data_IF_382789273006
#
_entry.id   IF_382789273006
#
_cell.length_a   1.000
_cell.length_b   1.000
_cell.length_c   1.000
_cell.angle_alpha   90.00
_cell.angle_beta   90.00
_cell.angle_gamma   90.00
#
_symmetry.space_group_name_H-M   'P 1'
#
loop_
_entity.id
_entity.type
_entity.pdbx_description
1 polymer ?
#
# COMPACT_ATOMS: atom_id res chain seq x y z
N UNK A 1 40.75 -22.28 11.13
CA UNK A 1 40.47 -20.82 11.85
C UNK A 1 40.00 -19.87 10.60
N UNK A 2 39.00 -20.06 11.22
CA UNK A 2 37.62 -18.88 10.35
C UNK A 2 37.90 -17.38 11.11
N UNK A 3 38.14 -16.86 10.38
CA UNK A 3 37.94 -15.11 11.48
C UNK A 3 36.70 -14.62 11.08
N UNK A 4 36.05 -14.39 12.70
CA UNK A 4 35.03 -13.52 12.43
C UNK A 4 35.00 -11.70 12.70
N UNK A 5 34.41 -11.93 11.17
CA UNK A 5 34.46 -10.55 11.41
C UNK A 5 33.13 -10.06 11.63
N UNK A 6 32.73 -9.34 12.89
CA UNK A 6 31.85 -8.57 13.02
C UNK A 6 31.36 -7.43 12.32
N UNK A 7 30.07 -7.69 11.83
CA UNK A 7 29.70 -6.62 11.07
C UNK A 7 29.49 -4.86 11.32
N UNK A 8 29.95 -4.25 10.93
CA UNK A 8 29.79 -3.25 11.25
C UNK A 8 28.61 -2.03 10.92
N UNK A 9 27.72 -1.56 12.05
CA UNK A 9 26.68 -1.33 12.56
C UNK A 9 27.04 0.31 12.12
N UNK A 10 27.20 0.45 10.69
CA UNK A 10 26.98 2.34 10.56
C UNK A 10 25.63 2.13 9.96
N UNK A 11 24.86 3.15 10.87
CA UNK A 11 23.70 3.69 11.03
C UNK A 11 24.02 4.60 9.36
N UNK A 12 22.91 4.61 8.44
CA UNK A 12 23.11 5.12 6.86
C UNK A 12 22.01 6.95 7.17
N UNK A 13 23.86 7.45 7.78
CA UNK A 13 23.43 9.19 8.16
C UNK A 13 23.44 9.81 6.48
N UNK A 14 22.10 9.50 6.28
CA UNK A 14 22.17 11.10 5.04
C UNK A 14 20.47 10.93 5.17
N UNK A 15 20.18 11.89 6.47
CA UNK A 15 18.70 12.24 6.51
C UNK A 15 18.45 13.19 4.87
N UNK A 16 17.47 12.31 4.49
CA UNK A 16 16.56 13.16 3.20
C UNK A 16 16.04 14.57 3.79
N UNK A 17 16.29 15.32 3.25
CA UNK A 17 15.92 16.77 3.65
C UNK A 17 14.74 17.00 3.13
N UNK A 18 13.79 16.22 3.26
CA UNK A 18 12.05 16.68 2.98
C UNK A 18 11.88 18.13 3.53
N UNK A 19 11.45 19.10 2.20
CA UNK A 19 10.82 20.13 2.34
C UNK A 19 9.16 19.83 3.13
N UNK A 20 9.14 20.93 4.13
CA UNK A 20 8.04 21.20 4.89
C UNK A 20 6.49 21.02 3.68
N UNK A 21 6.56 21.86 3.02
CA UNK A 21 5.19 21.11 1.92
C UNK A 21 4.69 19.85 1.46
N UNK A 22 5.80 18.57 0.92
CA UNK A 22 5.93 17.87 0.81
C UNK A 22 5.29 16.93 2.18
N UNK A 23 5.86 17.26 3.55
CA UNK A 23 5.35 16.96 4.70
C UNK A 23 4.19 16.99 4.99
N UNK A 24 3.49 17.96 4.62
CA UNK A 24 2.03 18.26 4.52
C UNK A 24 0.94 17.57 3.61
N UNK A 25 2.10 17.35 2.21
CA UNK A 25 1.14 16.55 1.05
C UNK A 25 1.26 15.02 1.70
N UNK A 26 1.86 14.37 2.64
CA UNK A 26 2.60 13.50 2.95
C UNK A 26 0.91 12.84 3.95
N UNK A 27 0.80 13.82 5.00
CA UNK A 27 -0.06 14.23 5.68
C UNK A 27 -1.83 14.27 5.31
N UNK A 28 -1.96 15.11 4.75
CA UNK A 28 -3.16 15.22 3.72
C UNK A 28 -3.40 13.87 3.27
N UNK A 29 -2.65 13.33 2.16
CA UNK A 29 -2.66 11.53 1.59
C UNK A 29 -3.04 10.60 2.67
N UNK A 30 -2.47 10.47 3.73
CA UNK A 30 -2.54 9.62 4.97
C UNK A 30 -3.73 9.74 5.52
N UNK A 31 -4.39 11.25 5.51
CA UNK A 31 -5.60 11.48 5.99
C UNK A 31 -6.70 11.30 5.65
N UNK A 32 -6.68 11.36 3.94
CA UNK A 32 -7.07 11.03 2.95
C UNK A 32 -7.95 9.53 3.02
N UNK A 33 -6.70 8.92 2.95
CA UNK A 33 -7.03 7.42 2.73
C UNK A 33 -7.75 6.89 4.45
N UNK A 34 -7.16 7.65 5.49
CA UNK A 34 -7.61 7.18 6.59
C UNK A 34 -9.48 7.35 6.84
N UNK A 35 -9.60 8.82 6.66
CA UNK A 35 -11.08 9.29 6.29
C UNK A 35 -11.96 8.41 5.36
N UNK A 36 -11.37 8.28 3.99
CA UNK A 36 -11.75 7.28 3.10
C UNK A 36 -12.58 6.09 3.43
N UNK A 37 -11.72 5.52 4.68
CA UNK A 37 -11.75 4.18 4.76
C UNK A 37 -12.79 3.91 6.20
N UNK A 38 -12.66 4.60 6.89
CA UNK A 38 -13.58 5.25 8.00
C UNK A 38 -14.97 5.21 7.29
N UNK A 39 -15.13 6.10 6.01
CA UNK A 39 -16.61 6.12 5.14
C UNK A 39 -17.11 5.08 4.81
N UNK A 40 -15.88 4.01 4.66
CA UNK A 40 -16.22 2.56 3.90
C UNK A 40 -16.80 1.95 5.01
N UNK A 41 -15.79 1.60 6.41
CA UNK A 41 -16.66 0.78 7.22
C UNK A 41 -18.03 1.49 7.72
N UNK A 42 -18.42 3.05 7.38
CA UNK A 42 -19.62 3.32 7.77
C UNK A 42 -20.91 2.60 6.37
N UNK A 43 -20.43 2.17 5.60
CA UNK A 43 -21.13 2.25 4.79
C UNK A 43 -21.39 0.46 3.98
N UNK A 44 -20.46 0.14 5.11
CA UNK A 44 -20.81 -1.28 5.58
C UNK A 44 -21.58 -1.68 6.12
N UNK A 45 -21.60 -0.87 7.45
CA UNK A 45 -22.25 -0.91 8.73
C UNK A 45 -23.38 -0.51 8.34
N UNK A 46 -24.20 0.04 7.91
CA UNK A 46 -25.45 0.46 6.75
C UNK A 46 -25.64 -0.37 6.14
N UNK A 47 -25.38 -1.50 5.63
CA UNK A 47 -25.49 -2.50 4.15
C UNK A 47 -25.75 -1.37 3.09
N UNK A 48 -24.90 -0.27 3.21
CA UNK A 48 -24.87 0.22 2.16
C UNK A 48 -24.20 -0.15 0.66
N UNK A 49 -23.03 -0.64 1.19
CA UNK A 49 -21.96 -1.37 0.29
C UNK A 49 -22.07 -3.10 0.16
N UNK A 50 -22.39 -3.18 -1.35
CA UNK A 50 -22.09 -4.99 -1.63
C UNK A 50 -20.87 -5.44 -0.96
N UNK A 51 -20.79 -6.54 -0.71
CA UNK A 51 -19.44 -7.43 -0.70
C UNK A 51 -18.66 -7.00 0.43
N UNK A 52 -17.40 -7.31 0.56
CA UNK A 52 -16.68 -7.59 2.18
C UNK A 52 -15.57 -6.56 1.71
N UNK A 53 -15.03 -5.57 2.37
CA UNK A 53 -13.99 -4.49 1.91
C UNK A 53 -12.88 -4.92 3.07
N UNK A 54 -11.71 -4.68 2.97
CA UNK A 54 -10.58 -4.82 3.64
C UNK A 54 -10.08 -3.71 4.06
N UNK A 55 -10.22 -2.90 5.35
CA UNK A 55 -9.50 -1.49 5.32
C UNK A 55 -7.85 -1.01 5.96
N UNK A 56 -7.55 0.15 5.15
CA UNK A 56 -5.79 -0.03 5.17
C UNK A 56 -5.79 0.72 6.23
N UNK A 57 -6.67 1.26 7.08
CA UNK A 57 -5.88 1.52 8.08
C UNK A 57 -5.10 1.61 9.20
N UNK A 58 -4.37 2.23 9.40
CA UNK A 58 -2.91 1.98 10.17
C UNK A 58 -1.92 1.68 9.29
N UNK A 59 -1.58 1.58 8.17
CA UNK A 59 -0.89 1.46 7.22
C UNK A 59 -0.41 2.14 5.81
N UNK A 60 -0.74 3.66 6.34
CA UNK A 60 -1.48 4.45 5.42
C UNK A 60 0.05 5.37 4.98
N UNK A 61 0.89 5.32 5.85
CA UNK A 61 2.71 5.83 6.18
C UNK A 61 3.21 4.38 4.81
N UNK A 62 2.93 3.57 4.52
CA UNK A 62 3.60 2.63 3.62
C UNK A 62 2.84 3.20 2.32
N UNK A 63 1.57 3.53 2.07
CA UNK A 63 1.60 3.45 0.60
C UNK A 63 1.93 4.87 0.43
N UNK A 64 1.90 5.82 1.05
CA UNK A 64 1.58 7.75 1.05
C UNK A 64 3.17 7.26 0.95
N UNK A 65 4.44 7.33 1.73
CA UNK A 65 6.00 6.97 1.37
C UNK A 65 6.01 6.26 -0.01
N UNK A 66 5.69 4.91 -0.31
CA UNK A 66 5.84 4.28 -1.21
C UNK A 66 5.47 5.14 -3.22
N UNK A 67 4.06 5.70 -3.10
CA UNK A 67 3.54 5.95 -4.33
C UNK A 67 4.33 8.06 -4.65
N UNK A 68 4.92 8.61 -3.43
CA UNK A 68 5.19 9.70 -3.35
C UNK A 68 6.69 9.97 -3.65
N UNK A 69 7.44 8.57 -3.85
CA UNK A 69 8.96 8.38 -4.64
C UNK A 69 8.84 7.49 -6.00
N UNK A 70 7.53 7.44 -6.23
CA UNK A 70 7.23 6.85 -7.81
C UNK A 70 6.75 8.57 -8.54
N UNK A 71 7.15 8.17 -9.91
CA UNK A 71 6.24 8.44 -10.68
C UNK A 71 4.55 8.47 -11.15
N UNK A 72 4.05 9.13 -12.12
CA UNK A 72 2.58 8.68 -12.64
C UNK A 72 2.58 7.86 -12.85
N UNK A 73 4.04 7.64 -14.20
CA UNK A 73 4.03 6.82 -15.06
C UNK A 73 4.21 5.39 -14.62
N UNK A 74 5.33 5.09 -13.68
CA UNK A 74 5.56 3.95 -12.42
C UNK A 74 4.65 3.32 -12.76
N UNK A 75 4.49 1.88 -12.23
CA UNK A 75 3.34 0.92 -11.99
C UNK A 75 3.53 0.43 -10.50
N UNK A 76 1.91 0.24 -10.42
CA UNK A 76 2.29 -0.50 -8.93
C UNK A 76 1.12 -1.58 -8.98
N UNK A 77 1.22 -2.74 -8.21
CA UNK A 77 -0.09 -3.74 -8.27
C UNK A 77 -0.04 -4.29 -6.61
N UNK A 78 -1.01 -4.53 -6.74
CA UNK A 78 -1.76 -4.15 -5.08
C UNK A 78 -2.37 -5.99 -4.61
N UNK A 79 -3.17 -5.56 -3.43
CA UNK A 79 -3.68 -6.45 -2.76
C UNK A 79 -5.18 -6.71 -2.40
N UNK A 80 -5.69 -7.50 -1.87
CA UNK A 80 -7.19 -7.59 -1.49
C UNK A 80 -7.17 -6.23 -0.34
N UNK A 81 -6.69 -5.50 -0.26
CA UNK A 81 -6.57 -3.98 0.49
C UNK A 81 -5.93 -2.93 -0.19
N UNK A 82 -6.61 -2.76 -1.38
CA UNK A 82 -6.48 -2.38 -2.51
C UNK A 82 -6.14 -0.79 -2.45
N UNK A 83 -7.50 -0.49 -1.76
CA UNK A 83 -7.93 1.31 -1.13
C UNK A 83 -6.72 2.31 -0.94
N UNK A 84 -5.98 1.78 -0.45
CA UNK A 84 -5.19 3.03 0.05
C UNK A 84 -3.73 3.34 -0.85
N UNK A 85 -3.73 1.90 -1.38
CA UNK A 85 -2.64 2.44 -2.61
C UNK A 85 -3.34 2.95 -4.16
N UNK A 86 -4.49 3.06 -4.42
CA UNK A 86 -4.92 3.15 -4.94
C UNK A 86 -4.62 4.75 -4.96
N UNK A 87 -5.65 5.39 -3.82
CA UNK A 87 -5.46 6.52 -3.24
C UNK A 87 -4.03 7.10 -3.15
N UNK A 88 -3.54 6.54 -2.49
CA UNK A 88 -1.83 7.17 -2.49
C UNK A 88 -1.21 7.63 -3.97
N UNK A 89 -1.24 6.32 -4.92
CA UNK A 89 -1.01 6.52 -6.56
C UNK A 89 -2.10 7.86 -7.56
N UNK A 90 -2.98 8.19 -6.76
CA UNK A 90 -3.60 9.21 -7.40
C UNK A 90 -4.97 8.90 -8.04
N UNK A 91 -5.69 8.29 -7.46
CA UNK A 91 -7.37 7.96 -7.86
C UNK A 91 -8.23 9.07 -7.21
N UNK A 92 -8.98 9.02 -7.74
CA UNK A 92 -9.80 10.13 -7.16
C UNK A 92 -10.94 9.47 -6.45
N UNK A 93 -10.94 10.45 -5.06
CA UNK A 93 -12.09 9.26 -4.16
C UNK A 93 -13.61 9.19 -4.81
N UNK A 94 -14.01 10.18 -5.26
CA UNK A 94 -15.58 9.66 -5.95
C UNK A 94 -15.62 8.81 -6.90
N UNK A 95 -14.83 8.22 -7.95
CA UNK A 95 -14.37 7.14 -8.51
C UNK A 95 -14.32 5.62 -8.26
N UNK A 96 -13.43 6.20 -6.67
CA UNK A 96 -13.41 4.98 -5.64
C UNK A 96 -14.69 4.59 -5.45
N UNK A 97 -15.26 5.59 -4.76
CA UNK A 97 -16.49 4.99 -4.26
C UNK A 97 -17.85 4.49 -4.86
N UNK A 98 -17.20 5.03 -6.14
CA UNK A 98 -18.52 4.87 -7.27
C UNK A 98 -18.23 3.67 -7.48
N UNK A 99 -17.10 2.68 -7.62
CA UNK A 99 -16.63 1.45 -7.90
C UNK A 99 -17.30 0.57 -6.43
N UNK A 100 -16.91 0.93 -5.19
CA UNK A 100 -17.25 0.00 -4.33
C UNK A 100 -18.93 -0.13 -4.20
N UNK A 101 -19.76 1.13 -4.89
CA UNK A 101 -21.00 1.54 -4.66
C UNK A 101 -22.01 0.39 -6.07
N UNK A 102 -20.41 -0.25 -6.58
CA UNK A 102 -21.21 -0.68 -8.02
C UNK A 102 -21.82 -0.26 -9.09
N UNK A 103 -21.61 1.34 -9.12
CA UNK A 103 -21.80 2.64 -10.31
C UNK A 103 -20.74 2.20 -11.45
N UNK A 104 -21.60 2.99 -12.60
CA UNK A 104 -20.80 2.71 -13.74
C UNK A 104 -19.99 3.66 -14.09
N UNK A 105 -19.77 4.84 -12.96
CA UNK A 105 -18.54 5.88 -12.77
C UNK A 105 -17.31 5.28 -12.03
N UNK A 106 -17.59 4.10 -11.84
CA UNK A 106 -16.35 3.51 -11.07
C UNK A 106 -14.98 2.67 -11.96
N UNK A 107 -13.80 3.01 -11.31
CA UNK A 107 -12.88 2.91 -12.30
C UNK A 107 -12.85 1.14 -13.01
N UNK A 108 -13.65 0.49 -12.67
CA UNK A 108 -13.98 -0.81 -13.46
C UNK A 108 -15.21 -0.83 -13.76
N UNK A 109 -15.87 0.34 -13.64
CA UNK A 109 -17.49 0.27 -13.75
C UNK A 109 -18.44 -0.74 -12.89
N UNK A 110 -17.99 -0.24 -11.84
CA UNK A 110 -18.74 -1.03 -10.51
C UNK A 110 -18.49 -2.82 -11.22
N UNK A 111 -17.71 -3.44 -11.34
CA UNK A 111 -17.70 -5.16 -11.82
C UNK A 111 -16.21 -5.28 -10.68
N UNK A 112 -15.34 -4.17 -10.76
CA UNK A 112 -14.24 -4.86 -9.88
C UNK A 112 -14.82 -4.59 -8.15
N UNK A 113 -15.37 -3.96 -7.70
CA UNK A 113 -15.34 -3.95 -6.06
C UNK A 113 -14.34 -3.43 -5.77
N UNK A 114 -14.25 -3.52 -4.23
CA UNK A 114 -13.13 -3.23 -3.47
C UNK A 114 -11.65 -4.28 -4.01
N UNK A 115 -11.60 -5.01 -3.72
CA UNK A 115 -10.75 -5.77 -4.49
C UNK A 115 -9.74 -5.69 -5.78
N UNK A 116 -10.34 -5.09 -6.63
CA UNK A 116 -9.85 -5.46 -7.68
C UNK A 116 -10.61 -4.29 -8.99
N UNK A 117 -9.84 -2.89 -7.95
CA UNK A 117 -9.47 -1.61 -8.75
C UNK A 117 -8.60 -1.76 -9.54
N UNK A 118 -8.49 -0.68 -10.44
CA UNK A 118 -7.56 -0.83 -11.27
C UNK A 118 -7.80 0.64 -12.06
N UNK A 119 -6.85 1.49 -12.15
CA UNK A 119 -6.35 2.75 -12.33
C UNK A 119 -5.29 3.05 -13.61
N UNK A 120 -5.34 2.30 -14.86
CA UNK A 120 -4.35 2.89 -16.10
C UNK A 120 -3.76 3.95 -15.78
N UNK A 121 -4.57 4.90 -15.75
CA UNK A 121 -3.94 6.70 -15.66
C UNK A 121 -3.33 6.80 -14.61
N UNK A 122 -3.29 6.31 -13.87
CA UNK A 122 -2.42 6.89 -12.64
C UNK A 122 -1.32 5.26 -12.67
N UNK A 123 -1.38 4.63 -13.08
CA UNK A 123 -0.42 3.40 -13.63
C UNK A 123 -0.52 2.25 -12.17
N UNK A 124 -1.73 2.36 -11.55
CA UNK A 124 -2.20 1.30 -10.89
C UNK A 124 -2.74 0.19 -11.97
N UNK A 125 -1.92 -1.30 -11.81
CA UNK A 125 -2.31 -1.94 -12.74
C UNK A 125 -3.59 -3.41 -11.76
N UNK A 126 -3.82 -2.95 -10.63
CA UNK A 126 -5.01 -3.40 -9.98
C UNK A 126 -4.84 -4.39 -8.49
N UNK A 127 -5.55 -3.88 -7.84
CA UNK A 127 -6.12 -5.12 -6.37
C UNK A 127 -6.53 -5.96 -7.31
N UNK A 128 -5.77 -7.67 -6.15
CA UNK A 128 -6.00 -8.47 -6.43
C UNK A 128 -6.19 -9.44 -4.99
N UNK A 129 -6.86 -10.15 -5.06
CA UNK A 129 -7.70 -10.81 -4.19
C UNK A 129 -6.64 -11.74 -3.98
N UNK A 130 -6.25 -12.96 -5.27
CA UNK A 130 -5.31 -13.74 -4.89
C UNK A 130 -3.95 -13.68 -4.42
N UNK A 131 -3.85 -14.52 -3.35
CA UNK A 131 -2.85 -13.97 -2.53
C UNK A 131 -1.52 -14.40 -3.31
N UNK A 132 -0.70 -13.63 -3.33
CA UNK A 132 0.69 -12.99 -4.14
C UNK A 132 0.14 -13.43 -5.61
N UNK A 133 -1.06 -12.82 -6.22
CA UNK A 133 -1.58 -13.17 -7.45
C UNK A 133 -0.59 -12.25 -8.37
N UNK A 134 -0.61 -11.17 -7.57
CA UNK A 134 0.21 -9.37 -8.64
C UNK A 134 1.36 -9.68 -8.38
N UNK A 135 1.80 -10.69 -8.02
CA UNK A 135 3.65 -10.75 -8.24
C UNK A 135 4.18 -11.03 -9.21
N UNK A 136 3.57 -11.83 -10.21
CA UNK A 136 3.32 -12.01 -11.54
C UNK A 136 3.16 -11.21 -12.36
N UNK A 137 2.32 -10.06 -12.25
CA UNK A 137 1.63 -9.20 -13.29
C UNK A 137 2.84 -7.76 -12.89
N UNK A 138 3.47 -7.55 -11.46
CA UNK A 138 4.30 -6.58 -11.60
C UNK A 138 5.96 -6.65 -12.27
N UNK A 139 6.34 -8.36 -12.32
CA UNK A 139 7.24 -8.71 -12.74
C UNK A 139 7.31 -8.47 -14.12
N UNK A 140 5.79 -9.35 -14.58
CA UNK A 140 5.63 -8.97 -16.32
C UNK A 140 6.02 -7.06 -16.85
N UNK A 141 5.27 -6.37 -15.91
CA UNK A 141 5.30 -5.10 -16.21
C UNK A 141 6.90 -4.28 -15.93
N UNK A 142 7.37 -4.60 -14.87
CA UNK A 142 9.10 -4.36 -15.11
C UNK A 142 9.36 -4.75 -16.39
N UNK A 143 9.50 -6.21 -16.47
CA UNK A 143 10.21 -7.10 -18.09
C UNK A 143 9.84 -6.29 -19.40
N UNK A 144 8.19 -5.82 -19.48
CA UNK A 144 7.91 -4.61 -20.52
C UNK A 144 8.63 -3.43 -20.72
N UNK A 145 8.79 -3.00 -19.01
CA UNK A 145 9.47 -1.55 -19.21
C UNK A 145 11.28 -1.66 -19.56
N UNK A 146 11.71 -2.78 -19.03
CA UNK A 146 13.26 -3.12 -19.30
C UNK A 146 12.97 -3.22 -21.06
N UNK A 147 12.52 -3.78 -21.71
CA UNK A 147 12.07 -4.07 -23.15
C UNK A 147 12.52 -2.81 -23.99
N UNK A 148 11.15 -2.28 -23.20
CA UNK A 148 11.23 -1.35 -23.97
C UNK A 148 12.01 0.27 -24.00
N UNK A 149 12.82 -0.29 -22.95
CA UNK A 149 13.76 1.02 -22.48
C UNK A 149 13.66 1.72 -22.19
N UNK A 150 12.07 1.68 -21.33
CA UNK A 150 11.46 3.49 -20.43
C UNK A 150 12.17 3.19 -19.44
N UNK A 151 11.88 4.64 -18.54
CA UNK A 151 12.19 4.93 -17.26
C UNK A 151 11.33 4.24 -16.15
N UNK A 152 9.94 3.43 -16.63
CA UNK A 152 9.10 2.80 -15.67
C UNK A 152 9.67 2.14 -14.53
N UNK A 153 9.41 1.91 -13.59
CA UNK A 153 9.31 0.44 -12.93
C UNK A 153 7.99 0.01 -12.12
N UNK A 154 8.05 -1.27 -11.86
CA UNK A 154 7.22 -1.49 -10.86
C UNK A 154 7.15 -1.22 -9.23
N UNK A 155 6.39 -1.46 -8.61
CA UNK A 155 6.52 -2.01 -7.22
C UNK A 155 4.94 -2.72 -6.64
N UNK A 156 5.44 -3.77 -6.50
CA UNK A 156 4.48 -4.77 -5.96
C UNK A 156 4.36 -4.84 -4.55
N UNK A 157 3.21 -4.66 -4.10
CA UNK A 157 2.78 -4.51 -2.69
C UNK A 157 2.14 -6.25 -2.28
N UNK A 158 2.84 -6.73 -1.61
CA UNK A 158 2.34 -8.00 -0.93
C UNK A 158 2.16 -8.13 0.85
N UNK A 159 1.04 -9.26 1.39
CA UNK A 159 1.16 -9.15 2.85
C UNK A 159 1.91 -10.31 3.45
N UNK A 160 2.49 -10.34 4.23
CA UNK A 160 3.13 -11.42 5.15
C UNK A 160 2.42 -12.72 4.46
N UNK A 161 1.24 -13.01 3.98
CA UNK A 161 1.10 -14.29 3.80
C UNK A 161 0.82 -14.84 2.43
N UNK A 162 1.50 -13.77 1.91
CA UNK A 162 2.15 -14.14 0.19
C UNK A 162 3.60 -14.74 0.28
N UNK A 163 4.53 -15.04 1.54
CA UNK A 163 5.77 -15.50 1.97
C UNK A 163 5.61 -17.12 1.31
N UNK A 164 4.37 -17.46 1.87
CA UNK A 164 3.99 -19.29 1.91
C UNK A 164 3.86 -19.70 0.39
N UNK A 165 3.41 -18.44 -1.33
CA UNK A 165 3.46 -18.92 -2.62
C UNK A 165 4.71 -18.88 -3.04
N UNK A 166 4.61 -20.31 -3.90
CA UNK A 166 5.62 -20.30 -4.79
C UNK A 166 5.78 -19.43 -5.72
N UNK A 167 5.17 -18.95 -6.19
CA UNK A 167 4.71 -17.41 -7.63
C UNK A 167 5.84 -17.13 -7.45
N UNK A 168 5.88 -16.35 -5.77
CA UNK A 168 7.05 -15.24 -5.34
C UNK A 168 7.94 -15.56 -5.56
N UNK A 169 8.75 -16.62 -4.94
CA UNK A 169 10.12 -17.04 -5.44
C UNK A 169 10.60 -17.40 -6.67
N UNK A 170 9.72 -17.78 -7.20
CA UNK A 170 10.01 -18.09 -9.03
C UNK A 170 10.07 -17.09 -10.03
N UNK A 171 9.17 -15.58 -9.15
CA UNK A 171 9.52 -14.23 -9.84
C UNK A 171 10.63 -13.65 -9.60
N UNK A 172 11.29 -13.81 -8.18
CA UNK A 172 11.97 -13.18 -7.39
C UNK A 172 13.56 -14.02 -8.14
N UNK A 173 13.56 -15.05 -8.74
CA UNK A 173 14.83 -15.60 -9.59
C UNK A 173 14.82 -15.18 -11.04
N UNK A 174 13.57 -14.84 -11.48
CA UNK A 174 13.40 -13.94 -12.80
C UNK A 174 14.04 -12.51 -13.05
N UNK A 175 13.10 -12.08 -11.88
CA UNK A 175 13.62 -10.68 -11.47
C UNK A 175 14.97 -10.29 -11.37
N UNK A 176 15.97 -11.27 -10.78
CA UNK A 176 17.54 -11.30 -10.23
C UNK A 176 18.12 -11.79 -11.19
N UNK A 177 17.68 -12.47 -11.92
CA UNK A 177 18.59 -12.85 -13.14
C UNK A 177 18.68 -11.90 -14.15
N UNK A 178 17.17 -11.33 -14.24
CA UNK A 178 17.25 -10.45 -15.20
C UNK A 178 17.74 -9.10 -14.94
N UNK A 179 17.73 -9.13 -13.66
CA UNK A 179 17.72 -7.34 -13.14
C UNK A 179 16.80 -6.33 -13.65
N UNK A 180 15.33 -6.82 -13.29
CA UNK A 180 14.27 -6.01 -13.80
C UNK A 180 14.11 -4.92 -12.69
N UNK A 181 13.71 -4.13 -13.17
CA UNK A 181 13.59 -2.59 -12.16
C UNK A 181 11.89 -3.11 -11.45
N UNK A 182 11.77 -3.87 -10.31
CA UNK A 182 10.55 -4.48 -9.70
C UNK A 182 11.18 -3.86 -8.03
N UNK A 183 10.63 -3.39 -7.12
CA UNK A 183 10.41 -3.40 -5.81
C UNK A 183 9.50 -4.45 -5.25
N UNK A 184 9.67 -5.50 -4.90
CA UNK A 184 8.96 -6.23 -3.94
C UNK A 184 8.30 -5.78 -2.41
N UNK A 185 7.40 -5.41 -1.81
CA UNK A 185 7.07 -4.74 -0.88
C UNK A 185 6.33 -5.46 -0.28
N UNK A 186 6.85 -5.46 1.13
CA UNK A 186 5.89 -6.07 1.76
C UNK A 186 5.85 -5.87 3.04
N UNK A 187 4.09 -5.75 2.82
CA UNK A 187 3.30 -4.91 4.35
C UNK A 187 3.37 -5.89 5.59
N UNK A 188 4.54 -6.08 6.34
CA UNK A 188 4.53 -6.98 7.64
C UNK A 188 3.51 -6.52 8.53
N UNK A 189 2.33 -6.70 8.36
CA UNK A 189 1.62 -6.11 9.46
C UNK A 189 0.87 -7.44 10.99
N UNK A 190 2.09 -8.51 10.87
CA UNK A 190 1.99 -9.51 11.33
C UNK A 190 0.98 -10.48 11.54
N UNK A 191 -0.20 -10.41 11.02
CA UNK A 191 -1.35 -11.10 10.98
C UNK A 191 -1.48 -11.64 9.58
N UNK A 192 -1.64 -12.95 8.76
CA UNK A 192 -2.05 -13.79 8.09
C UNK A 192 -3.75 -14.05 8.61
N UNK A 193 -4.46 -12.82 7.93
CA UNK A 193 -5.73 -13.23 8.59
C UNK A 193 -5.96 -13.03 9.95
N UNK A 194 -6.23 -14.35 10.90
CA UNK A 194 -6.27 -14.71 12.11
C UNK A 194 -5.01 -15.38 12.47
N UNK A 195 -3.97 -15.37 12.07
CA UNK A 195 -2.60 -16.02 12.19
C UNK A 195 -1.59 -15.57 12.16
N UNK A 196 -1.23 -15.66 13.39
CA UNK A 196 0.04 -14.27 13.48
C UNK A 196 1.33 -15.04 12.50
N UNK A 197 2.00 -14.19 11.70
CA UNK A 197 3.09 -14.95 10.82
C UNK A 197 4.08 -15.32 11.07
N UNK A 198 4.44 -15.76 12.40
CA UNK A 198 5.43 -16.53 12.77
C UNK A 198 4.99 -18.02 12.85
N UNK A 199 3.67 -18.50 13.08
CA UNK A 199 2.85 -19.61 12.90
C UNK A 199 2.99 -20.30 11.39
N UNK A 200 2.99 -19.20 10.49
CA UNK A 200 2.82 -19.54 9.28
C UNK A 200 4.27 -19.73 8.39
N UNK A 201 4.91 -18.92 9.08
CA UNK A 201 6.18 -18.41 8.43
C UNK A 201 7.87 -18.71 8.99
N UNK A 202 8.30 -19.88 8.33
CA UNK A 202 9.57 -20.38 8.78
C UNK A 202 10.72 -19.74 8.22
N UNK A 203 11.53 -19.60 9.33
CA UNK A 203 13.20 -19.22 9.34
C UNK A 203 12.61 -17.77 9.04
N UNK A 204 14.41 -16.98 8.55
CA UNK A 204 14.14 -15.62 8.57
C UNK A 204 13.15 -15.01 7.09
N UNK A 205 12.52 -14.02 7.01
CA UNK A 205 12.49 -13.39 6.06
C UNK A 205 12.84 -12.44 4.85
N UNK A 206 13.73 -11.96 5.93
CA UNK A 206 15.07 -11.05 5.32
C UNK A 206 15.75 -12.48 4.36
N UNK A 207 16.04 -13.44 5.10
CA UNK A 207 17.39 -14.42 4.12
C UNK A 207 16.34 -14.32 3.04
N UNK A 208 15.48 -14.71 2.61
CA UNK A 208 14.62 -14.93 1.72
C UNK A 208 14.64 -14.54 0.20
N UNK A 209 14.28 -13.18 -0.03
CA UNK A 209 15.09 -12.76 -1.38
C UNK A 209 16.58 -12.33 -1.62
N UNK A 210 17.15 -12.14 -0.38
CA UNK A 210 18.74 -12.28 -0.08
C UNK A 210 19.25 -13.19 -0.49
N UNK A 211 18.59 -15.10 -0.69
CA UNK A 211 18.71 -16.27 -1.32
C UNK A 211 19.18 -16.01 -3.15
N UNK A 212 18.49 -15.12 -3.51
CA UNK A 212 18.01 -14.66 -4.78
C UNK A 212 19.31 -13.27 -5.27
N UNK A 213 19.93 -13.20 -4.20
CA UNK A 213 20.98 -11.90 -4.47
C UNK A 213 19.90 -10.37 -4.59
N UNK A 214 18.90 -10.45 -3.86
CA UNK A 214 17.86 -9.32 -4.28
C UNK A 214 18.46 -8.71 -2.72
N UNK A 215 19.36 -7.07 -3.03
CA UNK A 215 18.95 -6.93 -1.31
C UNK A 215 17.62 -6.20 -0.61
N UNK A 216 17.78 -6.40 0.21
CA UNK A 216 16.87 -6.66 1.56
C UNK A 216 16.91 -5.54 2.41
N UNK A 217 15.84 -4.41 2.68
CA UNK A 217 15.90 -3.55 3.82
C UNK A 217 14.65 -3.73 4.81
N UNK A 218 15.11 -3.76 5.99
CA UNK A 218 13.40 -3.77 7.07
C UNK A 218 13.30 -2.66 7.62
N UNK A 219 12.31 -1.84 7.50
CA UNK A 219 12.21 -0.20 8.45
C UNK A 219 10.50 0.02 8.92
N UNK A 220 10.45 1.02 9.69
CA UNK A 220 10.12 0.84 10.45
C UNK A 220 8.32 1.74 9.32
N UNK A 221 7.50 0.79 8.74
CA UNK A 221 6.49 0.97 7.74
C UNK A 221 5.68 2.31 8.42
N UNK A 222 5.37 2.55 10.04
CA UNK A 222 4.82 3.98 10.54
C UNK A 222 5.36 5.11 10.36
N UNK A 223 6.52 5.26 10.27
CA UNK A 223 6.98 6.46 9.49
C UNK A 223 7.47 6.66 8.52
N UNK A 224 6.33 7.41 7.70
CA UNK A 224 6.14 7.45 6.22
C UNK A 224 7.39 8.43 5.74
N UNK A 225 8.45 9.32 6.29
CA UNK A 225 9.67 9.59 6.26
C UNK A 225 10.13 8.49 5.62
N UNK A 226 10.74 7.61 6.52
CA UNK A 226 11.57 6.84 6.18
C UNK A 226 11.61 5.72 5.22
N UNK A 227 9.68 5.64 5.32
CA UNK A 227 9.55 4.64 4.04
C UNK A 227 9.50 5.26 2.60
N UNK A 228 8.94 6.68 2.79
CA UNK A 228 9.86 7.77 1.37
C UNK A 228 11.16 7.52 0.52
N UNK A 229 11.99 7.65 2.02
CA UNK A 229 13.68 7.89 1.59
C UNK A 229 14.09 6.83 1.32
N UNK A 230 13.32 5.26 1.67
CA UNK A 230 14.02 4.10 1.40
C UNK A 230 13.75 3.85 0.01
N UNK A 231 12.49 3.87 0.24
CA UNK A 231 11.82 3.99 -1.33
C UNK A 231 12.34 4.55 -2.75
N UNK A 232 12.57 5.91 -2.20
CA UNK A 232 13.10 6.32 -3.43
C UNK A 232 14.67 6.09 -3.42
N UNK A 233 15.29 5.86 -2.82
CA UNK A 233 16.75 4.72 -3.05
C UNK A 233 16.80 4.04 -3.68
N UNK A 234 15.61 3.06 -3.54
CA UNK A 234 15.82 1.83 -3.94
C UNK A 234 14.80 2.35 -5.67
N UNK A 235 14.05 3.01 -6.08
CA UNK A 235 13.49 3.76 -7.12
C UNK A 235 14.84 4.07 -8.04
N UNK A 236 15.74 4.78 -7.51
CA UNK A 236 16.62 5.04 -8.00
C UNK A 236 17.75 4.12 -8.78
N UNK A 237 18.24 3.24 -7.22
CA UNK A 237 18.55 1.80 -7.75
C UNK A 237 17.98 0.89 -8.95
N UNK A 238 17.04 1.09 -9.19
CA UNK A 238 15.96 -0.35 -10.15
C UNK A 238 16.48 0.70 -11.70
N UNK A 239 16.06 1.75 -11.51
CA UNK A 239 16.17 2.92 -12.40
C UNK A 239 17.62 2.95 -13.64
N UNK A 240 18.50 2.70 -12.52
CA UNK A 240 20.01 2.55 -12.59
C UNK A 240 20.48 1.08 -13.32
N UNK A 241 19.13 0.37 -13.54
CA UNK A 241 19.54 -1.22 -13.87
C UNK A 241 20.43 -1.94 -13.24
N UNK A 242 20.34 -1.74 -11.71
CA UNK A 242 21.01 -2.45 -10.36
C UNK A 242 20.08 -3.98 -10.15
N UNK A 243 19.00 -3.92 -11.14
CA UNK A 243 17.58 -5.21 -10.51
C UNK A 243 17.01 -4.78 -9.67
N UNK A 244 16.60 -5.81 -8.90
CA UNK A 244 15.20 -5.54 -8.32
C UNK A 244 15.42 -5.37 -6.27
N UNK A 245 14.38 -5.21 -5.93
CA UNK A 245 15.16 -4.79 -4.42
C UNK A 245 13.82 -5.55 -3.12
N UNK A 246 14.01 -5.79 -2.26
CA UNK A 246 12.65 -6.16 -1.13
C UNK A 246 13.21 -5.23 -0.13
N UNK A 247 11.84 -4.56 0.21
CA UNK A 247 10.81 -3.94 0.88
C UNK A 247 10.43 -4.41 2.10
N UNK A 248 10.88 -4.68 3.03
CA UNK A 248 10.02 -4.66 4.14
C UNK A 248 9.38 -4.06 5.21
N UNK A 249 8.11 -3.40 5.22
CA UNK A 249 7.76 -2.35 6.13
C UNK A 249 7.07 -2.75 7.67
N UNK A 250 7.34 -2.50 8.21
CA UNK A 250 6.70 -3.23 9.75
C UNK A 250 5.45 -2.10 10.16
N UNK A 251 4.34 -2.84 9.96
CA UNK A 251 3.15 -1.88 10.07
C UNK A 251 2.31 -2.78 10.73
N UNK A 252 0.76 -1.63 10.73
CA UNK A 252 0.12 -2.49 11.59
C UNK A 252 -1.56 -2.14 11.24
N UNK A 253 -2.35 -3.25 10.87
CA UNK A 253 -3.62 -2.93 10.78
C UNK A 253 -4.72 -2.54 11.80
N UNK A 254 -5.04 -1.77 12.15
CA UNK A 254 -5.60 -1.59 13.11
C UNK A 254 -7.23 -1.99 13.11
N UNK A 255 -8.20 -2.10 12.17
CA UNK A 255 -9.35 -3.06 12.25
C UNK A 255 -8.58 -4.32 11.86
N UNK A 256 -10.32 -5.26 11.66
CA UNK A 256 -9.99 -6.70 11.59
C UNK A 256 -8.96 -7.37 10.23
N UNK A 257 -8.91 -8.35 9.93
CA UNK A 257 -8.83 -9.08 8.60
C UNK A 257 -9.91 -8.17 7.44
N UNK A 258 -10.95 -8.18 7.57
CA UNK A 258 -11.90 -7.39 6.90
C UNK A 258 -13.06 -7.03 8.06
N UNK A 259 -13.91 -6.32 7.12
CA UNK A 259 -14.83 -5.00 8.43
C UNK A 259 -15.76 -5.95 8.89
N UNK A 260 -16.19 -7.13 8.36
CA UNK A 260 -16.93 -8.05 9.22
C UNK A 260 -16.12 -8.83 10.56
N UNK A 261 -14.78 -8.32 10.68
CA UNK A 261 -14.09 -9.58 11.82
C UNK A 261 -14.35 -8.34 12.49
N UNK A 262 -14.92 -7.98 13.33
CA UNK A 262 -14.85 -7.29 14.77
C UNK A 262 -14.58 -7.84 16.39
N UNK A 263 -14.91 -9.04 16.41
CA UNK A 263 -14.24 -9.71 17.18
C UNK A 263 -12.67 -10.68 17.41
N UNK A 264 -11.77 -9.68 17.82
CA UNK A 264 -10.63 -9.89 17.25
C UNK A 264 -9.95 -10.55 18.98
N UNK A 265 -10.78 -10.82 19.80
CA UNK A 265 -9.89 -10.92 20.80
C UNK A 265 -9.52 -12.99 21.39
N UNK A 266 -9.70 -13.25 19.95
CA UNK A 266 -8.96 -14.90 19.55
C UNK A 266 -7.95 -14.51 19.80
N UNK A 267 -7.50 -13.86 18.27
CA UNK A 267 -5.85 -14.09 17.90
C UNK A 267 -5.17 -12.81 18.23
N UNK A 268 -5.68 -11.31 18.42
CA UNK A 268 -4.67 -10.62 19.24
C UNK A 268 -5.37 -9.97 20.48
N UNK A 269 -4.56 -9.44 21.13
CA UNK A 269 -5.12 -9.08 22.33
C UNK A 269 -5.10 -7.47 21.91
N UNK A 270 -6.54 -6.73 23.05
CA UNK A 270 -6.38 -5.89 22.85
C UNK A 270 -5.74 -4.77 23.54
N UNK A 271 -4.68 -4.94 24.08
CA UNK A 271 -3.43 -4.53 24.80
C UNK A 271 -2.49 -4.39 23.69
N UNK A 272 -2.33 -4.53 22.62
CA UNK A 272 -1.65 -5.05 21.47
C UNK A 272 -2.13 -4.20 20.31
N UNK A 273 -3.41 -3.97 20.17
CA UNK A 273 -4.19 -2.96 19.29
C UNK A 273 -3.94 -1.59 19.70
N UNK A 274 -4.38 -1.26 20.98
CA UNK A 274 -4.36 -0.06 21.64
C UNK A 274 -2.61 0.61 21.97
N UNK A 275 -1.98 -0.21 21.65
CA UNK A 275 -0.25 0.59 21.79
C UNK A 275 -0.16 0.87 20.15
N UNK A 276 -0.47 0.04 19.66
CA UNK A 276 -0.41 0.07 18.12
C UNK A 276 -1.32 1.51 17.79
N UNK A 277 -2.19 1.58 18.48
CA UNK A 277 -3.30 3.10 18.15
C UNK A 277 -2.83 4.73 18.41
N UNK A 278 -2.24 4.03 19.65
CA UNK A 278 -2.01 5.18 20.81
C UNK A 278 -0.29 5.67 20.48
N UNK A 279 -0.07 4.68 20.05
CA UNK A 279 1.63 4.90 19.90
C UNK A 279 2.49 5.32 18.75
N UNK A 280 1.79 4.99 17.72
CA UNK A 280 2.62 4.16 16.39
C UNK A 280 1.10 4.62 15.62
N UNK A 281 0.47 5.22 15.77
CA UNK A 281 -0.31 5.86 14.99
C UNK A 281 0.07 6.75 13.60
N UNK A 282 1.04 6.47 12.12
CA UNK A 282 1.44 7.68 11.06
C UNK A 282 0.56 8.83 11.23
N UNK A 283 -0.21 8.95 11.21
CA UNK A 283 -1.15 10.43 11.34
C UNK A 283 -0.69 11.14 12.55
N UNK A 284 -0.46 10.48 13.71
CA UNK A 284 -0.08 11.41 14.66
C UNK A 284 1.33 11.43 15.04
N UNK A 285 2.11 10.56 14.26
CA UNK A 285 3.41 10.62 14.11
C UNK A 285 4.05 11.52 13.25
N UNK A 286 3.23 11.57 12.18
CA UNK A 286 3.93 12.31 11.36
C UNK A 286 3.13 14.21 11.85
N UNK A 287 2.13 14.02 12.45
CA UNK A 287 1.33 15.42 13.06
C UNK A 287 2.67 16.34 14.17
N UNK A 288 3.24 15.31 14.79
CA UNK A 288 3.68 15.50 16.08
C UNK A 288 5.19 15.75 15.75
N UNK A 289 5.83 15.46 14.40
CA UNK A 289 7.05 15.79 13.83
C UNK A 289 6.51 17.42 12.81
N UNK A 290 5.57 17.45 12.70
CA UNK A 290 5.19 19.18 11.85
C UNK A 290 5.21 20.23 12.53
N UNK A 291 4.41 19.61 13.97
CA UNK A 291 4.37 20.80 14.96
C UNK A 291 5.98 20.82 15.58
N UNK A 292 6.50 20.31 16.08
CA UNK A 292 8.12 20.04 16.15
C UNK A 292 8.27 21.13 15.62
N UNK A 293 8.73 20.95 14.28
CA UNK A 293 9.29 21.44 13.40
C UNK A 293 8.85 22.82 12.73
N UNK A 294 7.51 23.41 13.62
CA UNK A 294 6.97 24.62 13.89
C UNK A 294 6.38 24.71 11.57
N UNK A 295 6.11 23.75 11.22
CA UNK A 295 5.28 23.51 9.36
C UNK A 295 4.18 23.41 9.09
N UNK A 296 3.38 23.00 10.68
CA UNK A 296 2.17 23.87 10.87
C UNK A 296 1.61 23.37 12.49
N UNK A 297 0.88 24.24 12.43
CA UNK A 297 -0.02 24.13 14.01
C UNK A 297 -1.08 22.97 13.94
N UNK A 298 -1.89 22.91 15.36
CA UNK A 298 -2.77 22.45 15.48
C UNK A 298 -4.24 23.00 14.67
N UNK A 299 -4.02 24.44 14.68
CA UNK A 299 -5.43 25.02 13.39
C UNK A 299 -5.35 24.44 12.05
N UNK A 300 -3.84 24.82 11.88
CA UNK A 300 -3.98 24.13 10.20
C UNK A 300 -3.74 22.43 10.09
N UNK A 301 -3.44 21.61 11.26
CA UNK A 301 -4.08 20.63 10.97
C UNK A 301 -5.54 20.45 10.54
N UNK A 302 -5.83 20.56 11.79
CA UNK A 302 -7.79 20.56 11.63
C UNK A 302 -8.31 21.27 10.96
N UNK A 303 -7.97 22.55 9.91
CA UNK A 303 -8.47 23.15 8.76
C UNK A 303 -8.05 21.65 7.59
N UNK A 304 -7.15 21.22 7.61
CA UNK A 304 -6.65 20.23 6.59
C UNK A 304 -7.33 18.93 6.78
N UNK A 305 -7.93 18.56 7.71
CA UNK A 305 -9.04 17.42 8.05
C UNK A 305 -10.43 17.87 7.41
N UNK A 306 -10.56 19.18 7.76
CA UNK A 306 -12.44 19.81 7.30
C UNK A 306 -12.21 19.71 6.25
N UNK A 307 -11.22 20.12 5.31
CA UNK A 307 -10.99 20.32 4.00
C UNK A 307 -11.13 18.50 3.14
N UNK A 308 -10.34 18.26 3.70
CA UNK A 308 -10.07 16.41 3.45
C UNK A 308 -12.07 15.67 3.55
N UNK A 309 -12.19 16.00 5.05
CA UNK A 309 -13.62 15.43 4.93
C UNK A 309 -14.46 16.19 4.12
N UNK A 310 -14.66 17.12 4.21
CA UNK A 310 -15.30 17.99 3.13
C UNK A 310 -15.01 16.76 1.33
N UNK A 311 -13.84 16.69 0.93
CA UNK A 311 -13.63 15.73 -0.56
C UNK A 311 -14.20 14.84 -0.14
N UNK A 312 -14.15 13.58 0.95
CA UNK A 312 -14.81 12.66 1.17
C UNK A 312 -16.04 12.16 1.20
N UNK A 313 -17.35 13.52 1.90
CA UNK A 313 -18.29 13.69 1.32
C UNK A 313 -18.63 13.56 0.10
N UNK A 314 -18.32 14.80 -0.52
CA UNK A 314 -18.72 15.35 -2.18
C UNK A 314 -18.25 13.88 -2.87
N UNK A 315 -16.95 13.52 -2.70
CA UNK A 315 -17.12 12.17 -3.43
C UNK A 315 -17.90 11.11 -3.46
N UNK A 316 -18.48 11.14 -1.75
CA UNK A 316 -19.32 9.73 -1.80
C UNK A 316 -21.01 10.63 -2.16
N UNK A 317 -21.25 11.40 -1.93
CA UNK A 317 -22.48 11.95 -2.89
C UNK A 317 -22.37 11.71 -4.31
N UNK A 318 -21.57 12.16 -4.84
CA UNK A 318 -20.96 11.50 -6.64
C UNK A 318 -21.66 10.81 -6.76
N UNK A 319 -20.97 9.38 -5.84
CA UNK A 319 -21.12 8.18 -6.02
C UNK A 319 -22.38 7.36 -5.97
N UNK A 320 -23.11 8.08 -4.87
CA UNK A 320 -24.58 7.95 -4.58
C UNK A 320 -25.49 8.11 -5.73
N UNK A 321 -25.15 9.25 -6.39
CA UNK A 321 -25.96 9.80 -7.09
C UNK A 321 -25.88 9.20 -8.93
N UNK A 322 -24.46 8.70 -8.88
CA UNK A 322 -24.53 8.28 -10.01
C UNK A 322 -25.08 6.80 -10.56
N UNK A 323 -25.60 6.83 -12.03
CA UNK A 323 -26.31 5.29 -12.22
C UNK A 323 -25.39 4.24 -12.00
N UNK A 324 -26.00 2.80 -11.72
CA UNK A 324 -25.43 1.64 -12.17
C UNK A 324 -24.92 1.23 -13.24
N UNK A 325 -24.40 0.49 -13.80
CA UNK A 325 -24.64 0.19 -15.35
C UNK A 325 -25.51 -0.30 -15.70
N UNK A 326 -25.71 -0.62 -17.19
CA UNK A 326 -26.83 -1.18 -18.09
C UNK A 326 -26.99 -2.67 -17.59
N UNK A 327 -27.76 -3.29 -17.71
CA UNK A 327 -27.98 -4.72 -17.44
C UNK A 327 -27.19 -5.54 -18.62
N UNK A 328 -27.65 -4.73 -19.59
CA UNK A 328 -26.41 -5.56 -20.76
C UNK A 328 -24.99 -5.32 -20.84
N UNK A 329 -24.68 -4.85 -19.82
CA UNK A 329 -23.50 -4.97 -19.88
C UNK A 329 -22.75 -5.90 -19.13
N UNK A 330 -23.13 -6.86 -18.45
CA UNK A 330 -23.00 -8.01 -17.77
C UNK A 330 -21.88 -8.92 -18.36
N UNK A 331 -22.19 -9.14 -19.98
CA UNK A 331 -21.30 -10.37 -20.76
C UNK A 331 -20.00 -9.13 -21.74
N UNK A 332 -20.27 -7.87 -21.40
CA UNK A 332 -19.31 -6.92 -21.66
C UNK A 332 -18.31 -7.16 -21.03
N UNK A 333 -16.62 -6.61 -21.89
CA UNK A 333 -15.10 -6.46 -21.67
C UNK A 333 -15.08 -7.82 -20.33
N UNK A 334 -15.29 -8.91 -20.98
CA UNK A 334 -15.27 -10.61 -20.33
C UNK A 334 -13.97 -10.55 -21.10
N UNK A 335 -13.94 -10.17 -22.38
CA UNK A 335 -12.73 -11.05 -23.62
C UNK A 335 -12.23 -9.58 -24.24
N UNK A 336 -11.57 -9.89 -24.93
CA UNK A 336 -10.98 -8.75 -25.45
C UNK A 336 -11.20 -8.95 -27.15
#
# INVERSE_FOLDING_TARGET
>A
MVRSTKPSSKKPDTAVKIDGQKLLRFYRQMLKIRLFEEQVNQLYLSAKMPGLAHLYIGQEAVAVGVCEALTRDDYITSTHRGHGHCLAKGASVDRMFAELLGKAAGYCRGKGGSMHIADQDTGNLGANAIVAGSVGIATGAALSAKMRGSHQMAVCFIGEGALGQGLLYEVMNIASLWRLPVIYLLENNLYNEYTHYSETTAGDVKARPEAFGIPTESIDGQDVVAVYATTQRLVERARKGEGPAFLICNTYRFHGHHVGDINRSYYRSKKEEEEWKSKRDPLRLLAARLQEQKIADENALAEMEQETRLEIVTGLEFALSAPYPEPTEVDQHVYA
#
